data_IF_689191611412
#
_entry.id   IF_689191611412
#
_cell.length_a   1.000
_cell.length_b   1.000
_cell.length_c   1.000
_cell.angle_alpha   90.00
_cell.angle_beta   90.00
_cell.angle_gamma   90.00
#
_symmetry.space_group_name_H-M   'P 1'
#
loop_
_entity.id
_entity.type
_entity.pdbx_description
1 polymer ?
#
# COMPACT_ATOMS: atom_id res chain seq x y z
N UNK A 1 25.56 16.17 31.25
CA UNK A 1 25.00 16.29 29.76
C UNK A 1 24.95 14.97 29.24
N UNK A 2 23.71 14.07 30.04
CA UNK A 2 23.03 12.98 29.72
C UNK A 2 21.45 12.70 29.41
N UNK A 3 20.74 13.96 30.02
CA UNK A 3 19.49 14.13 29.86
C UNK A 3 18.44 14.21 28.89
N UNK A 4 19.29 15.40 28.43
CA UNK A 4 19.17 15.93 26.73
C UNK A 4 18.82 14.68 25.79
N UNK A 5 20.17 13.95 25.74
CA UNK A 5 20.46 12.83 24.41
C UNK A 5 19.19 11.60 25.12
N UNK A 6 18.44 11.75 25.80
CA UNK A 6 17.90 10.57 26.33
C UNK A 6 16.69 11.17 26.25
N UNK A 7 15.92 12.02 26.49
CA UNK A 7 14.57 12.81 26.18
C UNK A 7 14.75 12.91 24.55
N UNK A 8 15.61 13.46 23.94
CA UNK A 8 16.20 13.34 22.31
C UNK A 8 15.91 12.32 21.87
N UNK A 9 16.38 10.96 22.25
CA UNK A 9 16.04 9.81 22.11
C UNK A 9 14.43 8.92 22.17
N UNK A 10 14.05 9.63 23.14
CA UNK A 10 12.78 9.18 23.42
C UNK A 10 11.91 9.59 22.07
N UNK A 11 12.38 11.00 21.84
CA UNK A 11 11.17 12.04 21.10
C UNK A 11 11.09 11.16 19.53
N UNK A 12 12.34 11.26 18.93
CA UNK A 12 13.19 10.29 17.82
C UNK A 12 12.09 8.94 17.77
N UNK A 13 12.11 7.92 18.84
CA UNK A 13 11.55 6.94 18.84
C UNK A 13 10.01 6.92 18.72
N UNK A 14 9.22 7.74 18.57
CA UNK A 14 8.25 8.08 19.27
C UNK A 14 7.80 9.18 17.75
N UNK A 15 8.60 9.13 16.83
CA UNK A 15 7.92 9.86 15.64
C UNK A 15 8.76 8.74 14.60
N UNK A 16 9.59 7.76 14.77
CA UNK A 16 9.48 6.83 14.40
C UNK A 16 7.93 6.01 14.34
N UNK A 17 7.58 5.82 15.17
CA UNK A 17 6.25 4.76 15.60
C UNK A 17 5.57 5.51 14.77
N UNK A 18 5.66 6.36 14.40
CA UNK A 18 4.26 7.31 13.72
C UNK A 18 4.67 7.56 12.04
N UNK A 19 5.69 7.32 11.66
CA UNK A 19 6.38 6.86 10.16
C UNK A 19 5.72 5.72 9.81
N UNK A 20 5.66 4.63 10.44
CA UNK A 20 5.75 3.37 10.41
C UNK A 20 6.76 2.63 9.32
N UNK A 21 8.16 2.73 9.63
CA UNK A 21 9.09 1.80 8.75
C UNK A 21 8.39 0.59 8.58
N UNK A 22 8.47 -0.13 9.28
CA UNK A 22 7.89 -1.51 9.26
C UNK A 22 7.03 -1.85 8.29
N UNK A 23 5.79 -0.62 7.82
CA UNK A 23 4.86 -1.18 7.06
C UNK A 23 5.58 -0.44 5.37
N UNK A 24 6.70 -0.26 5.53
CA UNK A 24 7.30 -0.38 4.14
C UNK A 24 7.69 -1.15 3.10
N UNK A 25 7.85 -2.51 4.24
CA UNK A 25 8.08 -3.37 3.41
C UNK A 25 6.80 -3.69 1.96
N UNK A 26 5.36 -3.22 2.19
CA UNK A 26 4.31 -3.26 1.36
C UNK A 26 4.62 -2.33 0.02
N UNK A 27 5.87 -1.87 -0.18
CA UNK A 27 6.34 -1.17 -1.15
C UNK A 27 7.08 -1.98 -2.16
N UNK A 28 7.34 -3.08 -1.62
CA UNK A 28 8.25 -4.23 -2.11
C UNK A 28 7.79 -4.64 -3.16
N UNK A 29 6.35 -4.46 -3.78
CA UNK A 29 5.46 -4.61 -5.46
C UNK A 29 6.48 -3.53 -5.87
N UNK A 30 6.96 -2.70 -5.60
CA UNK A 30 7.64 -1.75 -6.68
C UNK A 30 8.82 -2.09 -7.40
N UNK A 31 9.31 -3.57 -6.82
CA UNK A 31 10.22 -4.38 -7.39
C UNK A 31 10.01 -5.37 -8.35
N UNK A 32 8.87 -5.51 -8.49
CA UNK A 32 8.14 -7.01 -9.11
C UNK A 32 7.85 -6.67 -10.38
N UNK A 33 8.23 -5.80 -11.39
CA UNK A 33 8.39 -5.48 -12.89
C UNK A 33 10.14 -5.69 -12.92
N UNK A 34 10.95 -5.37 -11.78
CA UNK A 34 12.69 -5.86 -12.09
C UNK A 34 12.44 -6.92 -11.79
N UNK A 35 11.77 -7.50 -11.42
CA UNK A 35 11.70 -9.18 -11.14
C UNK A 35 11.47 -9.76 -12.48
N UNK A 36 10.34 -9.55 -12.63
CA UNK A 36 9.68 -10.31 -13.56
C UNK A 36 10.25 -9.61 -15.41
N UNK A 37 10.32 -8.87 -15.09
CA UNK A 37 11.42 -8.15 -16.47
C UNK A 37 12.73 -8.68 -16.55
N UNK A 38 13.31 -9.48 -15.59
CA UNK A 38 14.70 -10.10 -15.49
C UNK A 38 16.06 -8.70 -15.75
N UNK A 39 15.58 -7.32 -14.93
CA UNK A 39 16.32 -6.40 -14.88
C UNK A 39 16.75 -6.11 -13.57
N UNK A 40 16.56 -7.10 -12.76
CA UNK A 40 16.92 -6.52 -10.89
C UNK A 40 18.64 -6.61 -10.86
N UNK A 41 19.49 -6.76 -11.94
CA UNK A 41 21.12 -6.87 -11.89
C UNK A 41 21.32 -6.03 -12.66
N UNK A 42 20.39 -5.20 -13.66
CA UNK A 42 20.77 -3.86 -13.93
C UNK A 42 20.73 -2.67 -13.31
N UNK A 43 22.11 -2.00 -12.98
CA UNK A 43 22.26 -1.49 -11.94
C UNK A 43 21.20 -0.08 -12.12
N UNK A 44 21.19 1.25 -13.15
CA UNK A 44 20.57 1.93 -13.48
C UNK A 44 18.54 1.37 -12.97
N UNK A 45 18.16 0.47 -13.24
CA UNK A 45 16.85 0.17 -13.17
C UNK A 45 16.49 0.05 -11.56
N UNK A 46 17.88 -1.24 -11.04
CA UNK A 46 17.82 -1.23 -9.42
C UNK A 46 17.74 0.62 -9.01
N UNK A 47 18.71 1.04 -9.03
CA UNK A 47 18.33 2.28 -8.61
C UNK A 47 17.78 3.11 -8.50
N UNK A 48 16.74 3.32 -10.23
CA UNK A 48 15.35 3.72 -10.18
C UNK A 48 14.14 2.92 -9.24
N UNK A 49 13.91 1.57 -9.14
CA UNK A 49 13.57 1.36 -7.96
C UNK A 49 14.01 1.44 -6.75
N UNK A 50 14.84 1.12 -6.23
CA UNK A 50 15.27 2.37 -4.52
C UNK A 50 14.86 3.37 -5.03
N UNK A 51 14.96 4.57 -5.29
CA UNK A 51 14.50 5.83 -5.36
C UNK A 51 13.18 5.71 -5.35
N UNK A 52 12.32 5.14 -6.19
CA UNK A 52 10.69 4.87 -6.33
C UNK A 52 10.33 3.91 -4.76
N UNK A 53 11.09 3.48 -4.45
CA UNK A 53 10.39 2.98 -3.07
C UNK A 53 10.63 4.05 -1.79
N UNK A 54 11.97 4.70 -1.64
CA UNK A 54 11.70 5.78 -0.82
C UNK A 54 10.60 7.05 -0.85
N UNK A 55 10.49 7.18 -2.34
CA UNK A 55 9.86 7.95 -2.50
C UNK A 55 8.35 7.58 -2.04
N UNK A 56 8.19 6.43 -2.61
CA UNK A 56 6.73 5.70 -2.21
C UNK A 56 6.35 5.79 -0.62
N UNK A 57 8.03 5.18 0.17
CA UNK A 57 7.48 5.50 1.38
C UNK A 57 7.24 5.95 1.97
N UNK A 58 7.78 7.25 1.88
CA UNK A 58 7.15 8.61 2.82
C UNK A 58 6.11 8.95 2.08
N UNK A 59 5.78 9.20 1.03
CA UNK A 59 4.26 9.50 0.75
C UNK A 59 3.60 8.35 1.36
N UNK A 60 3.44 7.32 1.85
CA UNK A 60 2.77 6.16 2.74
C UNK A 60 2.77 6.82 4.19
N UNK A 61 4.04 7.35 4.69
CA UNK A 61 4.13 7.41 5.98
C UNK A 61 3.16 8.64 6.32
N UNK A 62 3.19 9.73 5.16
CA UNK A 62 2.74 10.77 5.38
C UNK A 62 0.96 10.50 5.48
N UNK A 63 0.90 9.82 4.73
CA UNK A 63 -0.89 9.12 4.73
C UNK A 63 -0.68 8.61 6.55
N UNK A 64 0.00 8.05 6.75
CA UNK A 64 0.05 6.93 8.15
C UNK A 64 -0.28 8.12 9.08
N UNK A 65 0.32 9.07 9.10
CA UNK A 65 0.51 10.44 10.29
C UNK A 65 -1.02 11.08 9.46
N UNK A 66 -1.69 11.09 8.75
CA UNK A 66 -2.95 11.68 8.49
C UNK A 66 -4.01 10.97 8.88
N UNK A 67 -4.04 9.67 8.54
CA UNK A 67 -5.15 8.54 9.40
C UNK A 67 -4.74 8.69 11.20
N UNK A 68 -3.85 8.38 11.45
CA UNK A 68 -3.69 8.80 13.18
C UNK A 68 -3.73 10.04 13.58
N UNK A 69 -3.96 11.03 12.57
CA UNK A 69 -4.61 12.36 13.30
C UNK A 69 -6.14 12.28 13.20
N UNK A 70 -6.44 11.89 11.70
CA UNK A 70 -7.83 11.91 11.71
C UNK A 70 -8.69 11.05 12.64
N UNK A 71 -8.45 9.73 13.01
CA UNK A 71 -9.19 8.84 13.75
C UNK A 71 -8.44 8.84 15.26
N UNK A 72 -8.16 10.35 15.91
CA UNK A 72 -7.26 10.10 17.04
C UNK A 72 -8.54 10.06 18.30
N UNK A 73 -9.67 10.69 17.58
CA UNK A 73 -10.21 10.10 19.08
C UNK A 73 -11.40 8.79 19.39
N UNK A 74 -11.53 8.32 17.94
CA UNK A 74 -11.87 6.82 18.22
C UNK A 74 -10.39 6.09 18.56
N UNK A 75 -9.58 6.77 17.91
CA UNK A 75 -7.93 5.41 18.96
C UNK A 75 -7.96 5.38 20.11
N UNK A 76 -8.12 6.70 20.82
CA UNK A 76 -8.34 7.19 22.09
C UNK A 76 -9.41 6.06 23.20
N UNK A 77 -10.20 6.05 22.43
CA UNK A 77 -11.06 5.22 23.16
C UNK A 77 -10.99 3.26 22.99
N UNK A 78 -9.87 3.09 22.21
CA UNK A 78 -10.01 1.38 21.78
C UNK A 78 -8.50 1.28 22.46
N UNK A 79 -8.84 -0.47 23.08
CA UNK A 79 -8.22 -0.73 24.22
C UNK A 79 -6.33 -0.78 23.79
N UNK A 80 -6.34 -0.99 22.57
CA UNK A 80 -4.92 -1.40 22.13
C UNK A 80 -4.54 -0.31 21.39
N UNK A 81 -5.41 0.45 20.69
CA UNK A 81 -5.05 2.31 19.88
C UNK A 81 -4.43 3.47 20.57
N UNK A 82 -4.86 3.00 21.58
CA UNK A 82 -4.57 4.46 22.72
C UNK A 82 -3.61 4.10 23.17
N UNK A 83 -2.49 3.93 22.86
CA UNK A 83 -0.93 3.50 23.00
C UNK A 83 -0.55 4.60 21.41
N UNK A 84 -1.13 4.61 20.54
CA UNK A 84 -0.87 5.18 19.25
C UNK A 84 0.53 6.60 19.57
N UNK A 85 1.09 7.17 19.27
CA UNK A 85 2.05 8.23 19.40
C UNK A 85 0.77 9.75 19.74
N UNK A 86 -0.35 9.82 18.55
CA UNK A 86 -1.29 10.98 18.75
C UNK A 86 -1.83 10.73 19.85
N UNK A 87 -2.82 9.74 19.67
CA UNK A 87 -3.65 9.36 20.58
C UNK A 87 -3.65 9.49 22.28
N UNK A 88 -1.86 8.92 22.58
CA UNK A 88 -1.33 9.15 23.59
C UNK A 88 -1.18 9.88 24.39
N UNK A 89 -1.09 11.47 23.49
CA UNK A 89 -0.88 12.63 23.88
C UNK A 89 1.01 12.91 23.52
N UNK A 90 1.42 11.96 23.13
CA UNK A 90 3.31 12.25 23.03
C UNK A 90 3.66 12.46 21.73
N UNK A 91 2.83 12.57 20.74
CA UNK A 91 2.86 13.87 19.73
C UNK A 91 1.87 14.46 19.50
N UNK A 92 1.97 16.07 19.44
CA UNK A 92 0.64 16.60 19.63
C UNK A 92 0.31 16.81 17.86
N UNK A 93 -1.23 16.83 17.42
CA UNK A 93 -1.67 17.13 16.24
C UNK A 93 -0.69 18.09 15.17
N UNK A 94 -0.34 19.24 16.09
CA UNK A 94 0.33 20.06 15.18
C UNK A 94 1.57 19.35 14.53
N UNK A 95 2.34 19.47 15.24
CA UNK A 95 3.43 18.16 14.82
C UNK A 95 3.33 17.27 13.98
N UNK A 96 2.39 16.26 14.23
CA UNK A 96 1.78 15.45 13.43
C UNK A 96 1.92 15.62 11.82
N UNK A 97 1.12 17.07 11.63
CA UNK A 97 0.87 17.67 10.76
C UNK A 97 1.94 18.15 9.73
N UNK A 98 3.01 18.89 10.75
CA UNK A 98 4.26 19.17 10.15
C UNK A 98 5.28 17.69 10.09
N UNK A 99 4.82 16.75 10.67
CA UNK A 99 5.76 15.40 10.09
C UNK A 99 5.27 15.01 8.70
N UNK A 100 3.69 15.35 8.56
CA UNK A 100 2.81 14.48 7.25
C UNK A 100 3.54 15.67 5.82
N UNK A 101 3.57 16.86 6.19
CA UNK A 101 3.68 17.79 4.95
C UNK A 101 5.39 17.55 4.70
N UNK A 102 6.36 17.05 6.19
CA UNK A 102 7.52 16.90 5.45
C UNK A 102 8.13 15.58 5.35
N UNK A 103 7.08 14.46 5.33
CA UNK A 103 7.02 13.42 5.13
C UNK A 103 7.00 13.58 3.23
N UNK A 104 5.62 14.09 3.04
CA UNK A 104 5.47 14.33 1.37
C UNK A 104 6.14 15.21 0.62
N UNK A 105 6.44 15.98 0.98
CA UNK A 105 8.10 17.06 0.68
C UNK A 105 9.12 16.13 -0.09
N UNK A 106 9.73 15.20 1.58
CA UNK A 106 10.90 13.86 1.39
C UNK A 106 10.54 13.69 -0.15
N UNK A 107 9.20 12.38 -0.01
CA UNK A 107 8.56 12.39 -0.93
C UNK A 107 8.73 12.46 -2.31
N UNK A 108 8.04 13.65 -2.62
CA UNK A 108 8.70 14.59 -3.89
C UNK A 108 10.05 15.04 -4.14
N UNK A 109 10.70 15.25 -3.06
CA UNK A 109 12.29 15.56 -3.07
C UNK A 109 12.81 14.39 -3.48
N UNK A 110 12.46 13.29 -3.32
CA UNK A 110 13.41 11.94 -4.18
C UNK A 110 13.48 11.77 -4.87
N UNK A 111 11.76 11.74 -5.43
CA UNK A 111 11.47 11.13 -6.80
C UNK A 111 11.94 12.26 -7.82
N UNK A 112 11.62 13.07 -7.62
CA UNK A 112 12.55 14.12 -8.69
C UNK A 112 13.78 13.77 -8.91
N UNK A 113 15.00 13.02 -8.09
CA UNK A 113 16.01 12.60 -8.88
C UNK A 113 15.75 11.71 -10.03
N UNK A 114 14.52 10.74 -10.03
CA UNK A 114 14.34 10.40 -11.38
C UNK A 114 13.64 10.75 -12.50
N UNK A 115 13.65 12.38 -12.26
CA UNK A 115 13.20 13.18 -13.60
C UNK A 115 12.10 12.78 -14.62
N UNK A 116 11.15 11.69 -13.70
CA UNK A 116 9.89 11.29 -14.31
C UNK A 116 8.58 11.58 -13.78
N UNK A 117 8.36 12.69 -14.60
CA UNK A 117 6.70 13.23 -14.04
C UNK A 117 5.47 12.14 -13.77
N UNK A 118 5.51 11.30 -14.63
CA UNK A 118 4.56 9.86 -15.09
C UNK A 118 4.63 9.31 -13.17
N UNK A 119 6.17 9.11 -12.76
CA UNK A 119 6.13 8.56 -11.14
C UNK A 119 5.61 9.31 -10.77
N UNK A 120 6.01 10.52 -10.68
CA UNK A 120 5.24 11.82 -9.68
C UNK A 120 3.84 11.97 -9.84
N UNK A 121 3.21 11.83 -10.68
CA UNK A 121 1.84 11.73 -10.76
C UNK A 121 1.22 10.80 -10.46
N UNK A 122 2.17 9.41 -10.16
CA UNK A 122 1.42 8.09 -9.93
C UNK A 122 1.37 8.37 -7.97
N UNK A 123 2.67 8.98 -7.79
CA UNK A 123 2.59 8.57 -6.42
C UNK A 123 1.76 9.76 -5.35
N UNK A 124 1.39 11.07 -6.61
CA UNK A 124 0.73 12.07 -5.76
C UNK A 124 -0.57 11.57 -6.14
N UNK A 125 -0.93 10.49 -7.05
CA UNK A 125 -2.33 10.59 -7.04
C UNK A 125 -2.82 8.77 -6.12
N UNK A 126 -1.93 8.17 -5.59
CA UNK A 126 -2.04 7.68 -4.45
C UNK A 126 -2.11 8.14 -3.28
N UNK A 127 -1.23 9.08 -2.97
CA UNK A 127 -1.36 9.97 -1.81
C UNK A 127 -2.89 10.82 -1.66
N UNK A 128 -3.31 11.65 -2.82
CA UNK A 128 -4.98 12.09 -2.74
C UNK A 128 -5.59 10.53 -2.41
N UNK A 129 -5.55 9.34 -3.29
CA UNK A 129 -6.75 8.79 -2.79
C UNK A 129 -6.46 8.34 -1.47
N UNK A 130 -5.55 7.77 -1.12
CA UNK A 130 -5.52 7.59 0.30
C UNK A 130 -5.91 8.74 1.35
N UNK A 131 -5.56 10.04 1.53
CA UNK A 131 -6.70 10.99 1.95
C UNK A 131 -7.89 11.00 1.94
N UNK A 132 -8.45 10.69 1.22
CA UNK A 132 -9.93 10.26 0.27
C UNK A 132 -10.63 9.26 1.26
N UNK A 133 -9.87 8.22 0.74
CA UNK A 133 -9.77 6.86 2.00
C UNK A 133 -10.15 6.63 3.38
N UNK A 134 -8.92 7.48 3.94
CA UNK A 134 -9.23 8.04 5.38
C UNK A 134 -10.06 8.89 5.19
N UNK A 135 -10.24 10.07 5.15
CA UNK A 135 -11.45 10.62 5.35
C UNK A 135 -12.90 10.48 5.38
N UNK A 136 -13.44 9.36 4.31
CA UNK A 136 -14.52 8.98 3.86
C UNK A 136 -14.33 7.49 3.33
N UNK A 137 -14.08 7.20 2.48
CA UNK A 137 -13.90 5.89 1.62
C UNK A 137 -13.77 4.54 1.93
N UNK A 138 -13.48 4.40 3.81
CA UNK A 138 -12.64 3.67 4.57
C UNK A 138 -14.13 3.09 5.45
N UNK A 139 -15.41 4.00 5.14
CA UNK A 139 -16.69 3.87 5.72
C UNK A 139 -17.40 2.42 4.90
N UNK A 140 -17.00 2.95 3.37
CA UNK A 140 -18.08 1.96 2.80
C UNK A 140 -17.57 0.60 2.34
N UNK A 141 -18.32 -0.42 2.51
CA UNK A 141 -17.93 -2.29 2.51
C UNK A 141 -17.86 -2.09 1.02
N UNK A 142 -16.53 -2.72 0.27
CA UNK A 142 -16.30 -3.09 -1.16
C UNK A 142 -15.38 -2.11 -1.32
N UNK A 143 -15.61 -0.60 -1.68
CA UNK A 143 -14.99 0.64 -2.03
C UNK A 143 -13.59 0.63 -1.01
N UNK A 144 -13.74 0.12 0.58
CA UNK A 144 -12.29 -0.06 1.13
C UNK A 144 -11.60 -1.05 0.64
N UNK A 145 -11.82 -2.25 0.53
CA UNK A 145 -11.31 -3.09 0.02
C UNK A 145 -10.47 -2.99 -1.46
N UNK A 146 -11.23 -2.33 -2.57
CA UNK A 146 -10.94 -1.76 -4.25
C UNK A 146 -9.79 -0.83 -3.76
N UNK A 147 -10.24 -0.18 -2.85
CA UNK A 147 -8.91 1.14 -2.62
C UNK A 147 -7.58 0.51 -2.51
N UNK A 148 -7.90 -0.40 -1.38
CA UNK A 148 -6.50 -0.89 -0.66
C UNK A 148 -5.92 -1.60 -1.77
N UNK A 149 -6.74 -2.63 -2.71
CA UNK A 149 -6.32 -3.64 -3.64
C UNK A 149 -5.11 -2.75 -4.76
N UNK A 150 -5.92 -1.57 -5.11
CA UNK A 150 -5.72 -0.68 -6.08
C UNK A 150 -4.16 -0.13 -6.03
N UNK A 151 -4.54 0.40 -4.31
CA UNK A 151 -2.94 0.77 -3.84
C UNK A 151 -1.90 -0.33 -4.11
N UNK A 152 -2.13 -1.38 -4.40
CA UNK A 152 -0.99 -1.99 -4.68
C UNK A 152 -0.67 -2.00 -5.78
N UNK A 153 -2.08 -2.04 -6.92
CA UNK A 153 -1.59 -2.07 -8.48
C UNK A 153 -1.17 -0.50 -8.49
N UNK A 154 -1.24 0.38 -7.67
CA UNK A 154 0.02 1.83 -7.74
C UNK A 154 1.10 1.61 -7.32
N UNK A 155 1.60 0.80 -7.18
CA UNK A 155 3.03 0.20 -6.44
C UNK A 155 4.02 -0.06 -7.66
N UNK A 156 3.35 -1.43 -8.03
CA UNK A 156 3.44 -1.90 -9.16
C UNK A 156 3.72 -0.89 -10.61
N UNK A 157 2.17 -0.13 -11.27
CA UNK A 157 2.64 0.92 -11.71
C UNK A 157 3.84 1.73 -11.83
N UNK A 158 3.92 2.40 -10.17
CA UNK A 158 5.42 3.34 -9.97
C UNK A 158 6.49 2.55 -10.24
N UNK A 159 6.52 1.34 -9.72
CA UNK A 159 7.83 0.73 -9.69
C UNK A 159 8.15 0.65 -11.26
N UNK A 160 7.26 0.40 -12.68
CA UNK A 160 7.15 -0.35 -14.22
C UNK A 160 7.86 1.13 -15.14
N UNK A 161 7.13 2.35 -14.54
CA UNK A 161 7.24 3.36 -15.05
C UNK A 161 8.55 4.09 -14.78
N UNK A 162 9.13 3.98 -13.30
CA UNK A 162 10.48 4.66 -13.01
C UNK A 162 11.52 3.59 -13.45
N UNK A 163 11.00 2.17 -13.73
CA UNK A 163 12.74 1.68 -14.08
C UNK A 163 12.23 1.34 -15.67
N UNK A 164 11.27 1.96 -16.66
CA UNK A 164 10.90 2.06 -18.42
C UNK A 164 10.16 0.38 -18.59
N UNK A 165 9.97 -0.62 -17.13
CA UNK A 165 9.76 -1.62 -17.75
C UNK A 165 8.20 -1.93 -18.15
N UNK A 166 7.88 -2.27 -19.21
CA UNK A 166 6.41 -2.21 -20.28
C UNK A 166 5.87 -3.50 -19.15
N UNK A 167 4.68 -3.21 -18.56
CA UNK A 167 3.84 -3.75 -17.68
C UNK A 167 2.81 -4.93 -18.45
N UNK A 168 2.81 -6.63 -18.43
CA UNK A 168 1.73 -7.06 -19.35
C UNK A 168 0.27 -6.69 -18.03
N UNK A 169 -0.71 -6.80 -19.00
CA UNK A 169 -1.88 -6.13 -18.65
C UNK A 169 -2.23 -7.51 -17.52
N UNK A 170 -1.66 -8.38 -17.68
CA UNK A 170 -1.99 -9.37 -16.91
C UNK A 170 -1.41 -9.62 -15.24
N UNK A 171 -0.03 -8.73 -15.14
CA UNK A 171 0.65 -9.15 -14.21
C UNK A 171 -0.22 -7.90 -13.32
N UNK A 172 -1.07 -6.80 -13.72
CA UNK A 172 -1.41 -5.62 -13.17
C UNK A 172 -2.79 -6.15 -12.68
N UNK A 173 -3.67 -7.03 -13.48
CA UNK A 173 -4.87 -7.91 -12.84
C UNK A 173 -4.59 -8.65 -12.06
N UNK A 174 -3.70 -9.27 -12.07
CA UNK A 174 -2.88 -10.69 -10.89
C UNK A 174 -2.71 -9.79 -9.87
N UNK A 175 -2.02 -9.09 -9.75
CA UNK A 175 -1.79 -8.13 -8.30
C UNK A 175 -3.01 -7.54 -7.86
N UNK A 176 -4.24 -7.04 -8.92
CA UNK A 176 -5.35 -6.79 -8.09
C UNK A 176 -6.45 -7.57 -7.75
N UNK A 177 -6.38 -8.37 -8.24
CA UNK A 177 -7.11 -10.12 -8.29
C UNK A 177 -6.82 -10.23 -6.57
N UNK A 178 -4.86 -10.18 -6.60
CA UNK A 178 -4.43 -11.12 -5.35
C UNK A 178 -4.98 -10.38 -3.96
N UNK A 179 -4.39 -9.02 -3.98
CA UNK A 179 -4.55 -7.98 -3.19
C UNK A 179 -6.02 -7.99 -2.75
N UNK A 180 -6.80 -8.05 -3.81
CA UNK A 180 -8.46 -7.99 -3.50
C UNK A 180 -8.70 -9.44 -2.99
N UNK A 181 -8.73 -10.41 -2.86
CA UNK A 181 -9.00 -11.24 -2.14
C UNK A 181 -8.02 -11.64 -0.75
N UNK A 182 -7.11 -11.37 -0.63
CA UNK A 182 -6.34 -10.59 0.36
C UNK A 182 -6.86 -9.63 1.40
N UNK A 183 -7.54 -8.65 1.43
CA UNK A 183 -7.93 -7.55 1.40
C UNK A 183 -9.63 -8.31 2.01
N UNK A 184 -10.28 -9.14 1.35
CA UNK A 184 -11.20 -10.22 1.86
C UNK A 184 -11.06 -10.48 2.95
N UNK A 185 -10.29 -11.35 2.70
CA UNK A 185 -9.74 -12.69 4.17
C UNK A 185 -9.65 -11.92 5.34
N UNK A 186 -8.73 -10.76 4.94
CA UNK A 186 -8.53 -9.81 6.02
C UNK A 186 -10.15 -9.63 6.91
N UNK A 187 -10.97 -8.72 6.34
CA UNK A 187 -12.63 -8.64 6.56
C UNK A 187 -13.12 -9.20 7.08
N UNK A 188 -13.07 -11.01 6.36
CA UNK A 188 -13.96 -12.23 7.14
C UNK A 188 -12.85 -12.29 8.94
N UNK A 189 -11.57 -12.31 8.61
CA UNK A 189 -11.44 -12.59 9.82
C UNK A 189 -12.04 -11.21 11.28
N UNK A 190 -11.88 -10.20 10.87
CA UNK A 190 -12.96 -8.54 11.22
C UNK A 190 -14.13 -8.84 11.83
N UNK A 191 -14.98 -9.73 10.80
CA UNK A 191 -16.21 -10.06 11.11
C UNK A 191 -16.34 -11.61 11.90
N UNK A 192 -15.33 -12.34 11.91
CA UNK A 192 -15.54 -13.72 13.09
C UNK A 192 -15.40 -12.80 13.97
N UNK A 193 -13.87 -11.90 14.20
CA UNK A 193 -13.51 -11.72 15.57
C UNK A 193 -15.02 -10.76 16.39
N UNK A 194 -15.40 -10.11 15.71
CA UNK A 194 -16.68 -9.16 15.88
C UNK A 194 -17.87 -10.29 16.19
N UNK A 195 -18.13 -11.57 15.95
CA UNK A 195 -19.19 -12.34 16.03
C UNK A 195 -18.81 -12.57 17.58
N UNK A 196 -17.50 -13.01 18.07
CA UNK A 196 -16.60 -13.59 19.40
C UNK A 196 -16.72 -12.48 20.33
N UNK A 197 -16.55 -11.25 20.30
CA UNK A 197 -15.98 -10.66 20.86
C UNK A 197 -18.06 -9.35 21.19
N UNK A 198 -18.73 -9.46 20.22
CA UNK A 198 -19.75 -8.74 20.17
C UNK A 198 -18.86 -7.02 20.01
N UNK A 199 -17.77 -6.84 19.47
CA UNK A 199 -17.24 -5.54 19.26
C UNK A 199 -16.58 -5.57 17.62
N UNK A 200 -17.17 -4.38 16.99
CA UNK A 200 -16.98 -4.22 15.40
C UNK A 200 -15.24 -3.90 15.38
N UNK A 201 -14.18 -4.49 14.76
CA UNK A 201 -12.85 -3.73 15.23
C UNK A 201 -12.82 -2.71 14.43
N UNK A 202 -13.78 -2.20 13.45
CA UNK A 202 -14.11 -1.23 12.71
C UNK A 202 -15.91 -0.77 12.31
N UNK A 203 -15.51 0.65 12.08
CA UNK A 203 -16.88 0.74 11.73
C UNK A 203 -17.64 0.43 10.46
N UNK A 204 -16.76 -0.03 9.35
CA UNK A 204 -17.49 -1.01 8.15
C UNK A 204 -17.30 -2.16 8.14
N UNK A 205 -17.01 -2.56 9.72
CA UNK A 205 -17.13 -4.43 9.82
C UNK A 205 -18.47 -4.47 10.08
N UNK A 206 -19.75 -3.85 10.45
CA UNK A 206 -21.12 -4.44 10.66
C UNK A 206 -21.75 -4.38 9.31
N UNK A 207 -21.23 -4.00 8.34
CA UNK A 207 -21.69 -3.69 6.60
C UNK A 207 -21.63 -4.95 6.01
N UNK A 208 -20.39 -5.88 6.75
CA UNK A 208 -20.13 -7.17 5.84
C UNK A 208 -20.53 -8.12 6.40
N UNK A 209 -21.28 -9.31 5.67
CA UNK A 209 -21.81 -10.33 5.72
C UNK A 209 -20.94 -11.66 5.80
N UNK A 210 -20.81 -12.06 6.81
CA UNK A 210 -20.14 -13.73 6.68
C UNK A 210 -19.86 -14.40 5.53
N UNK A 211 -21.73 -14.68 4.61
CA UNK A 211 -22.37 -14.84 3.78
C UNK A 211 -21.25 -14.61 1.99
N UNK A 212 -21.94 -13.00 2.20
CA UNK A 212 -21.43 -11.89 1.36
C UNK A 212 -19.65 -11.78 1.08
N UNK A 213 -19.03 -12.05 2.32
CA UNK A 213 -17.44 -12.02 2.02
C UNK A 213 -17.14 -13.71 1.81
N UNK A 214 -17.39 -15.23 2.17
CA UNK A 214 -17.36 -15.93 1.97
C UNK A 214 -17.24 -15.93 0.17
N UNK A 215 -18.37 -15.96 -0.52
CA UNK A 215 -18.75 -15.66 -2.06
C UNK A 215 -17.84 -14.95 -2.56
N UNK A 216 -17.52 -13.92 -1.93
CA UNK A 216 -16.52 -12.57 -2.42
C UNK A 216 -15.29 -13.43 -2.52
N UNK A 217 -14.77 -14.04 -1.56
CA UNK A 217 -13.59 -14.70 -1.43
C UNK A 217 -13.69 -15.35 -2.63
N UNK A 218 -14.87 -16.62 -3.00
CA UNK A 218 -14.69 -17.64 -3.50
C UNK A 218 -14.26 -17.28 -5.19
N UNK A 219 -15.23 -16.18 -5.20
CA UNK A 219 -15.33 -15.56 -6.48
C UNK A 219 -14.08 -15.07 -7.05
N UNK A 220 -13.15 -14.08 -5.89
CA UNK A 220 -11.74 -13.63 -6.16
C UNK A 220 -10.96 -14.51 -6.90
N UNK A 221 -10.85 -15.84 -5.97
CA UNK A 221 -9.96 -16.58 -5.82
C UNK A 221 -10.16 -17.61 -7.23
N UNK A 222 -11.30 -17.80 -8.03
CA UNK A 222 -12.15 -18.44 -8.67
C UNK A 222 -11.40 -17.60 -10.27
N UNK A 223 -11.66 -16.24 -10.14
CA UNK A 223 -11.43 -15.17 -10.99
C UNK A 223 -9.74 -15.81 -11.18
N UNK A 224 -8.79 -15.60 -10.45
CA UNK A 224 -7.59 -15.71 -9.92
C UNK A 224 -7.21 -16.26 -10.80
N UNK A 225 -7.92 -17.86 -10.27
CA UNK A 225 -7.03 -19.09 -10.91
C UNK A 225 -7.40 -19.16 -12.48
N UNK A 226 -8.42 -18.56 -12.91
CA UNK A 226 -9.04 -18.72 -14.40
C UNK A 226 -7.91 -17.54 -15.16
N UNK A 227 -7.43 -16.50 -14.30
CA UNK A 227 -6.76 -15.44 -14.94
C UNK A 227 -5.32 -16.19 -15.19
N UNK A 228 -5.22 -17.06 -14.07
CA UNK A 228 -3.64 -17.14 -14.30
C UNK A 228 -3.14 -18.54 -15.24
N UNK A 229 -4.63 -19.10 -15.64
CA UNK A 229 -4.35 -20.46 -16.37
C UNK A 229 -4.43 -19.86 -17.99
N UNK A 230 -5.35 -18.86 -17.95
CA UNK A 230 -5.32 -18.06 -19.54
C UNK A 230 -3.95 -17.56 -19.42
N UNK A 231 -3.24 -16.72 -19.16
CA UNK A 231 -1.94 -15.98 -18.88
C UNK A 231 -0.66 -17.38 -19.26
N UNK A 232 -0.92 -18.30 -18.32
CA UNK A 232 -0.03 -19.54 -18.95
C UNK A 232 -0.40 -20.38 -20.35
N UNK A 233 -1.62 -20.54 -20.55
CA UNK A 233 -1.75 -20.87 -21.85
C UNK A 233 -1.54 -19.85 -22.98
N UNK A 234 -1.27 -18.62 -22.70
CA UNK A 234 -1.34 -17.60 -23.62
C UNK A 234 0.29 -17.55 -23.99
N UNK A 235 1.00 -17.96 -23.02
CA UNK A 235 2.53 -17.67 -23.00
C UNK A 235 2.96 -19.21 -23.94
N UNK A 236 2.42 -20.23 -23.64
CA UNK A 236 2.46 -21.07 -24.76
C UNK A 236 2.31 -21.57 -25.83
N UNK A 237 1.36 -20.75 -26.35
CA UNK A 237 0.72 -20.72 -27.38
C UNK A 237 0.92 -19.54 -28.51
N UNK A 238 1.71 -18.60 -28.29
CA UNK A 238 2.25 -17.19 -28.72
C UNK A 238 3.36 -18.18 -29.41
N UNK A 239 3.67 -17.80 -30.66
CA UNK A 239 4.86 -18.12 -31.77
C UNK A 239 6.00 -18.18 -31.14
N UNK A 240 6.65 -18.91 -30.59
CA UNK A 240 8.48 -18.41 -30.61
C UNK A 240 8.93 -17.56 -31.54
N UNK A 241 9.94 -16.38 -31.48
CA UNK A 241 11.00 -15.75 -31.92
C UNK A 241 11.25 -16.56 -33.11
N UNK A 242 11.59 -17.81 -32.98
CA UNK A 242 12.45 -18.74 -33.60
C UNK A 242 12.06 -18.89 -35.01
N UNK A 243 10.18 -19.33 -34.71
CA UNK A 243 9.42 -19.80 -35.46
C UNK A 243 9.05 -18.55 -36.94
N UNK A 244 9.51 -17.74 -36.90
CA UNK A 244 9.41 -15.96 -37.49
C UNK A 244 10.42 -16.10 -38.38
N UNK A 245 11.69 -16.66 -38.61
CA UNK A 245 12.82 -16.57 -39.09
C UNK A 245 13.24 -18.11 -40.44
N UNK A 246 11.27 -18.36 -40.52
CA UNK A 246 11.68 -19.63 -41.53
C UNK A 246 10.87 -19.66 -42.49
N UNK A 247 10.70 -18.50 -43.19
CA UNK A 247 9.81 -18.19 -44.30
C UNK A 247 11.02 -17.32 -44.95
#
# INVERSE_FOLDING_TARGET
>A
MNENKLEDSKGFAVLLRLVRPKQWIKNGFIFLPLFFGGALLHTDALLAGLITFFAYSFAASSIYCFNDIFDVEADRRHPVKCHRPIASGAVSIKQAYGLMFLMFALSMGVCSLLGSWETMGIIIFYWLLNLGYCAKFKQYAIIDVCIVAFGFVLRLLAGGVATGIVLSKWIVLMTFLITLFMSFAKRRDDVLRMEKTGEAPRKNTIRYNLTFINQAITITASVTLVCYIMYTCLLYTSPSPRDSTSS
#
